data_IF_545030185188
#
_entry.id   IF_545030185188
#
_cell.length_a   1.000
_cell.length_b   1.000
_cell.length_c   1.000
_cell.angle_alpha   90.00
_cell.angle_beta   90.00
_cell.angle_gamma   90.00
#
_symmetry.space_group_name_H-M   'P 1'
#
loop_
_entity.id
_entity.type
_entity.pdbx_description
1 polymer ?
#
# COMPACT_ATOMS: atom_id res chain seq x y z
N UNK A 1 4.77 -27.13 -9.84
CA UNK A 1 5.06 -26.23 -8.85
C UNK A 1 4.49 -24.75 -9.41
N UNK A 2 3.72 -24.79 -8.73
CA UNK A 2 2.86 -23.48 -9.41
C UNK A 2 3.69 -22.24 -8.48
N UNK A 3 3.83 -21.14 -9.99
CA UNK A 3 4.41 -20.11 -8.82
C UNK A 3 3.22 -19.15 -8.58
N UNK A 4 4.09 -19.15 -7.28
CA UNK A 4 3.00 -18.05 -6.17
C UNK A 4 2.88 -16.86 -6.83
N UNK A 5 2.36 -16.53 -7.90
CA UNK A 5 2.32 -14.96 -8.47
C UNK A 5 1.06 -14.72 -7.39
N UNK A 6 1.39 -14.22 -6.29
CA UNK A 6 0.69 -13.13 -5.23
C UNK A 6 1.24 -11.28 -5.57
N UNK A 7 0.65 -10.81 -6.36
CA UNK A 7 1.04 -9.09 -6.46
C UNK A 7 0.07 -9.23 -5.22
N UNK A 8 0.94 -8.30 -4.23
CA UNK A 8 0.73 -7.56 -3.08
C UNK A 8 -0.10 -6.51 -3.72
N UNK A 9 -1.08 -5.47 -3.12
CA UNK A 9 -1.55 -4.18 -3.37
C UNK A 9 -1.43 -4.07 -2.25
N UNK A 10 -1.66 -2.08 -1.92
CA UNK A 10 -2.12 -1.25 -1.05
C UNK A 10 -2.91 -0.37 -1.77
N UNK A 11 -4.26 -0.65 -1.23
CA UNK A 11 -5.75 0.07 -2.22
C UNK A 11 -5.46 1.14 -0.64
N UNK A 12 -6.04 2.23 -0.69
CA UNK A 12 -6.40 3.18 0.16
C UNK A 12 -7.80 3.49 0.40
N UNK A 13 -8.18 3.44 1.63
CA UNK A 13 -9.50 3.69 1.57
C UNK A 13 -9.70 4.83 2.54
N UNK A 14 -10.37 6.20 1.66
CA UNK A 14 -10.70 7.29 1.44
C UNK A 14 -11.00 8.08 2.73
N UNK A 15 -11.91 7.06 3.91
CA UNK A 15 -12.94 7.49 4.91
C UNK A 15 -11.54 8.21 6.04
N UNK A 16 -10.02 7.84 5.96
CA UNK A 16 -9.38 8.46 7.24
C UNK A 16 -7.56 7.97 6.45
N UNK A 17 -7.24 9.01 6.04
CA UNK A 17 -5.82 9.09 5.54
C UNK A 17 -4.51 8.60 6.13
N UNK A 18 -5.03 7.86 6.94
CA UNK A 18 -3.80 6.96 7.68
C UNK A 18 -4.26 5.03 7.58
N UNK A 19 -5.77 5.54 7.14
CA UNK A 19 -5.61 3.62 7.14
C UNK A 19 -5.61 3.14 5.65
N UNK A 20 -5.25 2.06 5.25
CA UNK A 20 -5.54 0.98 3.76
C UNK A 20 -6.16 -0.35 4.21
N UNK A 21 -6.31 -1.01 2.75
CA UNK A 21 -6.43 -2.44 3.14
C UNK A 21 -5.09 -2.84 2.01
N UNK A 22 -4.37 -4.00 2.53
CA UNK A 22 -3.23 -4.58 1.94
C UNK A 22 -4.12 -5.81 1.52
N UNK A 23 -4.01 -6.09 0.04
CA UNK A 23 -4.59 -7.34 -0.90
C UNK A 23 -3.79 -8.35 -1.10
N UNK A 24 -3.69 -9.12 -1.04
CA UNK A 24 -2.57 -10.15 -1.46
C UNK A 24 -3.65 -11.80 -1.83
N UNK A 25 -3.74 -11.89 -3.32
CA UNK A 25 -4.87 -12.40 -3.73
C UNK A 25 -6.31 -12.19 -3.41
N UNK A 26 -6.89 -12.92 -2.97
CA UNK A 26 -8.47 -13.42 -2.49
C UNK A 26 -8.81 -12.78 -0.31
N UNK A 27 -7.00 -12.81 -0.08
CA UNK A 27 -6.69 -11.87 1.36
C UNK A 27 -7.05 -10.33 1.19
N UNK A 28 -7.38 -9.63 2.55
CA UNK A 28 -7.22 -8.31 2.42
C UNK A 28 -6.95 -8.45 4.07
N UNK A 29 -6.04 -6.93 4.27
CA UNK A 29 -5.91 -6.98 5.85
C UNK A 29 -5.39 -5.32 6.24
N UNK A 30 -6.34 -5.00 7.21
CA UNK A 30 -6.15 -3.60 7.86
C UNK A 30 -4.35 -3.08 7.86
N UNK A 31 -4.07 -1.96 7.31
CA UNK A 31 -2.72 -1.64 7.23
C UNK A 31 -2.84 -0.28 7.50
N UNK A 32 -1.79 0.40 8.09
CA UNK A 32 -1.61 1.72 8.11
C UNK A 32 -0.64 2.25 7.05
N UNK A 33 -1.11 3.61 6.75
CA UNK A 33 -0.14 4.40 5.66
C UNK A 33 -0.26 5.68 6.39
N UNK A 34 1.14 6.51 5.81
CA UNK A 34 1.32 7.79 5.78
C UNK A 34 0.51 8.89 5.70
N UNK A 35 0.65 10.10 6.37
CA UNK A 35 -0.41 10.91 6.93
C UNK A 35 -0.83 11.30 5.36
N UNK A 36 -0.05 11.57 4.58
CA UNK A 36 -0.12 12.30 2.91
C UNK A 36 -0.39 11.35 2.06
N UNK A 37 -1.03 10.19 2.56
CA UNK A 37 -1.31 9.39 1.76
C UNK A 37 -0.25 8.30 0.85
N UNK A 38 -1.42 7.83 -0.22
CA UNK A 38 0.16 6.92 -0.82
C UNK A 38 0.48 7.77 -2.62
N UNK A 39 2.08 8.17 -2.68
CA UNK A 39 2.50 8.67 -3.66
C UNK A 39 3.79 7.94 -4.28
N UNK A 40 4.08 8.24 -5.68
CA UNK A 40 4.88 7.58 -6.64
C UNK A 40 6.23 8.24 -6.35
N UNK A 41 6.06 9.52 -6.24
CA UNK A 41 7.11 10.70 -5.95
C UNK A 41 7.32 11.19 -4.29
N UNK A 42 7.39 10.30 -3.34
CA UNK A 42 7.60 10.58 -2.09
C UNK A 42 9.07 11.54 -2.19
N UNK A 43 9.12 12.07 -1.11
CA UNK A 43 9.97 13.28 -0.94
C UNK A 43 10.42 12.45 0.87
N UNK A 44 11.93 12.47 0.93
CA UNK A 44 12.12 12.50 2.67
C UNK A 44 11.18 13.44 3.81
N UNK A 45 10.19 13.38 4.92
CA UNK A 45 9.68 14.11 5.44
C UNK A 45 8.03 14.35 5.07
N UNK A 46 7.82 14.25 4.23
CA UNK A 46 6.75 14.30 3.13
C UNK A 46 5.13 13.29 3.95
N UNK A 47 5.99 12.48 5.02
CA UNK A 47 4.70 11.53 5.35
C UNK A 47 3.66 11.14 3.97
N UNK A 48 4.52 11.02 3.05
CA UNK A 48 3.93 9.64 1.86
C UNK A 48 4.19 8.57 2.08
N UNK A 49 3.30 7.51 2.19
CA UNK A 49 3.95 5.72 1.56
C UNK A 49 3.78 5.78 0.42
N UNK A 50 5.03 5.33 0.16
CA UNK A 50 5.66 5.11 -1.53
C UNK A 50 4.66 4.12 -2.11
N UNK A 51 4.38 4.70 -3.50
CA UNK A 51 4.22 3.20 -4.10
C UNK A 51 4.82 3.24 -5.02
N UNK A 52 5.10 1.57 -5.74
CA UNK A 52 5.98 1.17 -6.42
C UNK A 52 6.05 -0.75 -6.37
N UNK A 53 6.62 -1.30 -7.08
CA UNK A 53 7.15 -2.88 -6.87
C UNK A 53 8.45 -2.75 -6.65
N UNK A 54 8.88 -3.43 -5.60
CA UNK A 54 10.40 -3.74 -5.13
C UNK A 54 11.05 -5.27 -5.12
N UNK A 55 12.20 -5.40 -5.35
CA UNK A 55 12.25 -6.68 -5.90
C UNK A 55 12.41 -7.39 -4.43
#
# INVERSE_FOLDING_TARGET
MGTFDQDIAIMHIAANGHVASLSMGETAFACSIGPAGISYNKSEGDGATPAGRWP
#
